data_IF_431044290150
#
_entry.id   IF_431044290150
#
_cell.length_a   1.000
_cell.length_b   1.000
_cell.length_c   1.000
_cell.angle_alpha   90.00
_cell.angle_beta   90.00
_cell.angle_gamma   90.00
#
_symmetry.space_group_name_H-M   'P 1'
#
loop_
_entity.id
_entity.type
_entity.pdbx_description
1 polymer ?
#
# COMPACT_ATOMS: atom_id res chain seq x y z
N UNK A 1 0.57 4.77 39.41
CA UNK A 1 1.91 4.40 38.83
C UNK A 1 1.83 5.25 37.53
N UNK A 2 2.37 6.30 37.19
CA UNK A 2 2.54 6.20 35.99
C UNK A 2 2.28 5.43 34.52
N UNK A 3 1.52 5.14 33.84
CA UNK A 3 1.36 4.56 32.71
C UNK A 3 2.13 5.36 31.77
N UNK A 4 2.89 5.35 31.83
CA UNK A 4 4.04 5.77 30.35
C UNK A 4 3.02 5.70 28.81
N UNK A 5 2.74 6.40 28.53
CA UNK A 5 1.70 6.07 27.08
C UNK A 5 2.62 5.05 25.81
N UNK A 6 2.07 4.10 25.56
CA UNK A 6 2.59 3.27 24.87
C UNK A 6 2.51 4.26 23.51
N UNK A 7 3.31 4.25 22.78
CA UNK A 7 3.70 4.97 21.50
C UNK A 7 4.62 3.96 20.48
N UNK A 8 4.05 3.78 19.52
CA UNK A 8 4.76 3.88 18.19
C UNK A 8 5.37 4.34 17.55
N UNK A 9 6.24 5.15 16.91
CA UNK A 9 7.10 6.06 16.74
C UNK A 9 7.50 5.37 15.11
N UNK A 10 7.00 5.19 14.20
CA UNK A 10 6.88 4.81 13.01
C UNK A 10 7.73 6.35 12.07
N UNK A 11 9.10 5.85 11.79
CA UNK A 11 9.81 6.80 11.05
C UNK A 11 9.59 5.68 9.68
N UNK A 12 9.30 6.85 9.01
CA UNK A 12 8.93 6.26 7.67
C UNK A 12 9.59 7.77 6.37
N UNK A 13 10.40 7.36 5.18
CA UNK A 13 11.44 8.40 4.51
C UNK A 13 10.21 9.42 4.09
N UNK A 14 10.87 10.52 3.66
CA UNK A 14 10.36 11.49 2.84
C UNK A 14 9.60 10.76 1.37
N UNK A 15 9.69 9.79 0.33
CA UNK A 15 9.22 9.25 -0.24
C UNK A 15 7.80 8.95 0.12
N UNK A 16 7.99 8.90 1.37
CA UNK A 16 6.66 8.03 2.19
C UNK A 16 5.47 9.22 3.13
N UNK A 17 6.17 10.42 2.72
CA UNK A 17 4.77 11.59 2.81
C UNK A 17 5.39 12.35 3.58
N UNK A 18 5.25 13.81 3.47
CA UNK A 18 4.91 14.91 4.05
C UNK A 18 4.14 15.74 2.59
N UNK A 19 2.96 16.03 3.14
CA UNK A 19 2.19 16.88 1.65
C UNK A 19 1.99 16.65 0.04
N UNK A 20 2.82 15.59 -0.23
CA UNK A 20 2.31 14.94 -1.52
C UNK A 20 2.12 12.91 -1.38
N UNK A 21 0.45 12.59 -1.42
CA UNK A 21 0.34 12.30 -2.48
C UNK A 21 1.07 11.45 -3.72
N UNK A 22 2.09 11.55 -3.93
CA UNK A 22 2.99 10.75 -5.18
C UNK A 22 4.37 10.54 -3.97
N UNK A 23 4.91 9.32 -4.32
CA UNK A 23 4.18 8.20 -4.19
C UNK A 23 5.61 7.30 -3.53
N UNK A 24 5.27 5.76 -2.87
CA UNK A 24 6.49 4.98 -2.41
C UNK A 24 5.66 4.32 -2.53
N UNK A 25 5.61 2.80 -3.20
CA UNK A 25 5.35 1.78 -3.33
C UNK A 25 5.45 0.97 -2.15
N UNK A 26 4.76 1.15 -1.29
CA UNK A 26 4.74 0.16 -0.13
C UNK A 26 2.82 0.39 0.22
N UNK A 27 2.61 -0.89 -0.06
CA UNK A 27 0.89 -0.46 1.08
C UNK A 27 1.09 -0.58 2.15
N UNK A 28 2.20 -0.70 3.18
CA UNK A 28 2.56 -0.45 4.53
C UNK A 28 2.68 1.10 5.12
N UNK A 29 3.15 1.79 4.07
CA UNK A 29 3.02 2.96 3.99
C UNK A 29 1.85 3.74 3.99
N UNK A 30 0.67 3.15 3.29
CA UNK A 30 -0.70 3.71 2.79
C UNK A 30 -1.49 3.25 3.59
N UNK A 31 -1.36 2.10 4.20
CA UNK A 31 -1.54 1.43 5.37
C UNK A 31 -1.82 1.82 6.70
N UNK A 32 -0.74 1.97 6.78
CA UNK A 32 -0.51 3.56 8.36
C UNK A 32 -1.09 4.56 8.43
N UNK A 33 -0.45 5.30 6.86
CA UNK A 33 -1.70 6.25 7.14
C UNK A 33 -3.28 6.52 7.21
N UNK A 34 -3.46 5.27 6.74
CA UNK A 34 -5.44 4.81 6.65
C UNK A 34 -5.33 4.80 8.32
N UNK A 35 -4.31 3.94 9.09
CA UNK A 35 -5.07 3.70 10.16
C UNK A 35 -4.71 4.59 11.20
N UNK A 36 -3.75 5.92 10.81
CA UNK A 36 -3.47 7.07 11.59
C UNK A 36 -5.00 7.90 11.65
N UNK A 37 -4.90 7.97 10.10
CA UNK A 37 -6.09 8.66 9.61
C UNK A 37 -7.85 8.70 10.01
N UNK A 38 -7.69 7.67 9.86
CA UNK A 38 -9.30 6.90 9.55
C UNK A 38 -9.52 6.20 10.69
N UNK A 39 -8.53 4.96 11.35
CA UNK A 39 -8.96 4.33 12.36
C UNK A 39 -8.97 5.24 13.58
N UNK A 40 -7.94 6.60 13.54
CA UNK A 40 -7.59 7.30 15.02
C UNK A 40 -6.90 6.79 15.78
N UNK A 41 -5.73 5.99 15.03
CA UNK A 41 -4.69 5.41 16.23
C UNK A 41 -4.39 6.58 17.05
N UNK A 42 -4.35 6.69 18.46
CA UNK A 42 -3.48 7.85 19.40
C UNK A 42 -2.32 7.73 19.42
N UNK A 43 -1.76 6.61 19.59
CA UNK A 43 -0.07 5.86 20.02
C UNK A 43 0.44 5.69 18.82
N UNK A 44 -0.15 5.83 17.66
CA UNK A 44 0.90 5.70 16.51
C UNK A 44 1.15 7.21 15.83
N UNK A 45 2.48 7.23 16.04
CA UNK A 45 2.99 8.71 15.29
C UNK A 45 3.90 8.32 14.63
N UNK A 46 3.68 9.22 13.33
CA UNK A 46 3.97 9.23 12.07
C UNK A 46 5.37 10.27 12.07
N UNK A 47 6.51 9.97 11.84
CA UNK A 47 8.08 10.69 11.87
C UNK A 47 8.30 10.58 10.50
N UNK A 48 8.73 11.82 9.22
CA UNK A 48 9.17 11.72 8.47
C UNK A 48 10.60 11.57 8.57
N UNK A 49 11.57 11.08 7.63
CA UNK A 49 12.87 10.85 7.06
C UNK A 49 13.21 10.99 5.72
N UNK A 50 14.38 12.02 5.86
CA UNK A 50 15.09 12.99 4.87
C UNK A 50 15.85 12.38 4.24
N UNK A 51 16.94 11.08 4.61
CA UNK A 51 17.46 10.47 4.14
C UNK A 51 17.48 9.02 3.84
N UNK A 52 17.70 8.19 3.05
CA UNK A 52 17.53 7.22 2.30
C UNK A 52 17.59 6.07 2.84
N UNK A 53 18.58 6.18 4.45
CA UNK A 53 19.00 5.19 4.80
C UNK A 53 18.48 5.62 6.20
N UNK A 54 18.12 4.18 7.26
CA UNK A 54 18.45 4.40 8.58
C UNK A 54 19.40 3.95 9.29
N UNK A 55 20.21 4.16 10.25
CA UNK A 55 21.24 3.36 11.11
C UNK A 55 20.55 2.13 11.68
N UNK A 56 18.78 1.68 11.73
CA UNK A 56 17.92 0.73 11.96
C UNK A 56 17.64 -0.14 10.76
N UNK A 57 18.11 0.13 9.81
CA UNK A 57 18.04 -0.25 8.46
C UNK A 57 17.01 0.39 7.37
N UNK A 58 16.12 -0.75 6.74
CA UNK A 58 14.72 -0.17 5.92
C UNK A 58 13.84 0.41 6.01
N UNK A 59 13.14 1.54 5.74
CA UNK A 59 12.15 2.00 5.95
C UNK A 59 10.73 1.68 5.41
N UNK A 60 9.51 1.22 6.26
CA UNK A 60 9.11 2.11 7.77
C UNK A 60 9.38 1.46 9.23
N UNK A 61 10.29 1.57 9.45
CA UNK A 61 10.52 1.09 11.16
C UNK A 61 9.62 1.93 11.78
N UNK A 62 9.76 1.38 13.14
CA UNK A 62 8.90 1.31 14.11
C UNK A 62 9.54 1.34 15.50
N UNK A 63 9.76 2.67 16.29
CA UNK A 63 10.29 2.15 17.54
C UNK A 63 9.11 2.46 19.00
N UNK A 64 9.04 1.26 19.52
CA UNK A 64 8.00 0.63 20.53
C UNK A 64 8.61 1.09 21.67
N UNK A 65 7.74 2.08 22.37
CA UNK A 65 8.57 2.95 23.65
C UNK A 65 8.27 2.28 24.79
N UNK A 66 7.17 0.80 24.42
CA UNK A 66 6.89 0.14 25.86
C UNK A 66 7.83 -0.72 26.08
N UNK A 67 8.57 -1.52 25.00
CA UNK A 67 9.55 -2.75 25.03
C UNK A 67 11.03 -2.35 24.64
N UNK A 68 11.47 -0.82 23.99
CA UNK A 68 12.20 -0.45 23.48
C UNK A 68 12.57 -0.97 22.55
N UNK A 69 12.18 -1.67 21.98
CA UNK A 69 12.92 -2.35 20.60
C UNK A 69 12.11 -1.67 19.59
N UNK A 70 12.65 -2.16 18.21
CA UNK A 70 12.77 -2.01 17.46
C UNK A 70 11.73 -2.94 15.88
N UNK A 71 11.06 -2.30 15.33
CA UNK A 71 9.88 -3.44 14.49
C UNK A 71 10.17 -2.74 12.81
N UNK A 72 10.19 -4.55 12.61
CA UNK A 72 10.39 -3.53 10.43
C UNK A 72 8.76 -4.50 10.12
N UNK A 73 8.94 -4.00 8.73
CA UNK A 73 7.87 -4.60 7.78
C UNK A 73 6.27 -4.87 8.51
N UNK A 74 6.16 -6.05 8.44
CA UNK A 74 4.86 -6.94 9.24
C UNK A 74 5.00 -6.78 10.60
N UNK A 75 5.97 -6.80 10.86
CA UNK A 75 5.77 -6.80 12.77
C UNK A 75 4.81 -4.86 13.20
N UNK A 76 5.22 -4.16 12.52
CA UNK A 76 4.56 -2.91 12.63
C UNK A 76 2.92 -2.81 12.67
N UNK A 77 2.73 -3.93 12.08
CA UNK A 77 1.34 -3.90 11.65
C UNK A 77 0.26 -5.00 12.91
N UNK A 78 1.05 -5.74 12.75
CA UNK A 78 0.72 -7.05 14.13
C UNK A 78 0.96 -7.05 15.32
N UNK A 79 1.91 -5.71 15.94
CA UNK A 79 2.01 -4.90 16.93
C UNK A 79 0.75 -4.02 17.20
N UNK A 80 0.33 -3.28 15.93
CA UNK A 80 -0.61 -2.63 15.94
C UNK A 80 -1.88 -3.24 15.94
N UNK A 81 -2.33 -4.44 15.73
CA UNK A 81 -3.22 -5.14 15.69
C UNK A 81 -3.57 -5.71 17.21
N UNK A 82 -2.03 -6.17 17.55
CA UNK A 82 -2.51 -6.23 19.08
C UNK A 82 -2.86 -5.13 20.33
N UNK A 83 -2.32 -4.03 19.93
CA UNK A 83 -3.12 -2.81 20.39
C UNK A 83 -4.50 -2.78 20.51
N UNK A 84 -4.57 -2.56 19.15
CA UNK A 84 -6.31 -1.90 18.31
C UNK A 84 -6.91 -3.31 18.49
N UNK A 85 -6.57 -4.34 18.36
CA UNK A 85 -7.53 -5.40 18.73
C UNK A 85 -8.27 -5.56 16.92
N UNK A 86 -7.01 -5.29 15.91
CA UNK A 86 -7.92 -4.85 14.09
C UNK A 86 -8.19 -6.31 13.89
N UNK A 87 -8.22 -7.10 15.02
CA UNK A 87 -8.87 -8.46 13.95
C UNK A 87 -10.53 -8.85 13.80
N UNK A 88 -11.16 -7.70 13.19
CA UNK A 88 -12.33 -8.31 12.70
C UNK A 88 -12.16 -9.19 11.89
N UNK A 89 -12.82 -10.22 11.79
CA UNK A 89 -13.43 -12.09 11.58
C UNK A 89 -13.62 -11.66 9.90
N UNK A 90 -13.59 -10.51 9.42
CA UNK A 90 -13.42 -10.48 7.98
C UNK A 90 -11.93 -9.97 7.46
N UNK A 91 -11.00 -9.72 8.09
CA UNK A 91 -9.65 -9.66 7.95
C UNK A 91 -9.18 -10.94 7.06
N UNK A 92 -9.28 -11.77 8.62
CA UNK A 92 -8.92 -13.36 8.62
C UNK A 92 -9.37 -13.98 7.95
N UNK A 93 -10.55 -14.25 7.24
CA UNK A 93 -11.54 -14.30 6.22
C UNK A 93 -10.75 -14.32 5.28
N UNK A 94 -10.41 -13.52 4.55
CA UNK A 94 -9.75 -13.17 3.33
C UNK A 94 -8.52 -12.97 3.26
N UNK A 95 -7.61 -13.22 4.43
CA UNK A 95 -6.33 -12.59 4.49
C UNK A 95 -5.45 -13.50 3.40
N UNK A 96 -5.75 -14.40 2.97
CA UNK A 96 -5.28 -15.33 1.69
C UNK A 96 -4.88 -14.34 0.49
N UNK A 97 -6.23 -13.63 0.37
CA UNK A 97 -6.54 -13.08 -1.15
C UNK A 97 -5.76 -11.97 -1.06
N UNK A 98 -6.34 -11.32 -0.09
CA UNK A 98 -5.25 -10.36 0.20
C UNK A 98 -3.65 -9.79 0.05
N UNK A 99 -3.24 -11.08 1.08
CA UNK A 99 -1.49 -11.66 0.25
C UNK A 99 -1.61 -11.90 -1.12
N UNK A 100 -2.19 -12.39 -1.52
CA UNK A 100 -2.00 -12.53 -2.96
C UNK A 100 -2.42 -10.98 -3.64
N UNK A 101 -3.34 -10.46 -3.61
CA UNK A 101 -3.19 -9.12 -4.63
C UNK A 101 -2.00 -8.42 -3.87
N UNK A 102 -1.32 -8.31 -2.73
CA UNK A 102 -0.11 -7.71 -2.34
C UNK A 102 0.98 -8.09 -3.38
N UNK A 103 0.97 -9.52 -3.89
CA UNK A 103 1.42 -10.61 -4.40
C UNK A 103 1.96 -9.71 -5.53
N UNK A 104 0.97 -9.92 -6.32
CA UNK A 104 0.54 -9.46 -7.70
C UNK A 104 0.91 -8.10 -7.65
N UNK A 105 0.68 -6.85 -7.13
CA UNK A 105 0.62 -5.86 -6.81
C UNK A 105 2.62 -5.82 -7.00
N UNK A 106 3.05 -6.62 -6.40
CA UNK A 106 4.56 -6.75 -6.38
C UNK A 106 5.27 -6.77 -7.36
N UNK A 107 4.58 -7.92 -8.04
CA UNK A 107 5.25 -8.67 -9.51
C UNK A 107 5.11 -7.10 -10.48
N UNK A 108 4.05 -6.51 -10.56
CA UNK A 108 3.57 -5.59 -11.48
C UNK A 108 4.73 -4.26 -11.42
N UNK A 109 5.00 -4.45 -10.42
CA UNK A 109 6.38 -2.50 -10.07
C UNK A 109 7.34 -3.41 -10.32
N UNK A 110 7.76 -4.37 -10.09
CA UNK A 110 9.26 -4.80 -9.93
C UNK A 110 9.80 -5.57 -11.02
N UNK A 111 8.90 -6.72 -11.34
CA UNK A 111 9.22 -7.78 -12.61
C UNK A 111 8.73 -7.09 -14.05
N UNK A 112 7.89 -6.14 -14.28
CA UNK A 112 7.16 -6.16 -15.37
C UNK A 112 7.77 -4.68 -15.77
N UNK A 113 8.99 -4.80 -16.99
CA UNK A 113 9.70 -4.09 -17.30
C UNK A 113 8.98 -2.70 -17.74
N UNK A 114 7.73 -2.24 -18.55
CA UNK A 114 7.29 -1.48 -18.97
C UNK A 114 6.80 -0.62 -17.79
N UNK A 115 6.10 -1.16 -16.62
CA UNK A 115 5.87 -0.96 -15.47
C UNK A 115 6.80 0.25 -14.55
N UNK A 116 8.01 -1.13 -14.42
CA UNK A 116 9.37 -0.67 -13.89
C UNK A 116 9.76 0.65 -13.80
N UNK A 117 10.52 0.47 -15.52
CA UNK A 117 11.15 1.66 -16.24
C UNK A 117 10.66 2.91 -15.96
N UNK A 118 8.36 2.84 -16.37
CA UNK A 118 8.49 4.20 -16.49
C UNK A 118 7.61 4.47 -15.52
N UNK A 119 7.71 4.06 -14.54
CA UNK A 119 6.57 4.28 -13.56
C UNK A 119 7.52 3.91 -12.09
N UNK A 120 7.29 3.29 -11.72
CA UNK A 120 8.12 2.51 -10.46
C UNK A 120 9.84 2.69 -10.25
N UNK A 121 10.12 3.53 -11.27
CA UNK A 121 12.07 3.34 -11.16
C UNK A 121 11.81 5.21 -11.11
N UNK A 122 10.56 5.73 -11.83
CA UNK A 122 10.89 7.49 -12.02
C UNK A 122 10.83 8.14 -10.76
N UNK A 123 9.41 7.20 -9.92
CA UNK A 123 9.14 7.55 -8.38
C UNK A 123 10.72 8.17 -7.46
N UNK A 124 11.75 7.18 -7.59
CA UNK A 124 12.90 7.01 -6.95
C UNK A 124 13.99 7.83 -7.55
N UNK A 125 13.94 7.98 -8.50
CA UNK A 125 14.87 9.47 -9.66
C UNK A 125 14.61 10.59 -9.33
N UNK A 126 12.83 10.81 -9.29
CA UNK A 126 12.86 12.10 -9.17
C UNK A 126 12.87 12.57 -7.50
N UNK A 127 13.64 12.09 -6.45
CA UNK A 127 13.55 12.22 -5.15
C UNK A 127 15.10 12.00 -4.49
N UNK A 128 15.66 10.81 -5.26
CA UNK A 128 17.05 10.70 -3.95
C UNK A 128 17.93 11.46 -5.31
N UNK A 129 19.29 11.53 -4.95
CA UNK A 129 20.22 12.20 -5.16
C UNK A 129 21.21 10.58 -6.62
N UNK A 130 21.09 11.26 -7.15
CA UNK A 130 21.57 10.01 -8.57
C UNK A 130 22.22 8.96 -8.28
N UNK A 131 23.09 9.01 -7.26
CA UNK A 131 23.96 7.72 -6.79
C UNK A 131 23.20 7.00 -5.44
N UNK A 132 22.32 7.23 -4.43
CA UNK A 132 21.59 6.83 -3.95
C UNK A 132 20.54 6.38 -4.44
N UNK A 133 19.89 6.92 -5.45
CA UNK A 133 18.65 6.00 -6.64
C UNK A 133 19.30 5.19 -7.00
N UNK A 134 20.33 4.99 -7.79
CA UNK A 134 21.28 4.05 -8.90
C UNK A 134 21.09 2.82 -7.94
N UNK A 135 21.76 3.47 -6.98
CA UNK A 135 22.14 2.16 -5.62
C UNK A 135 20.85 1.30 -4.93
N UNK A 136 19.84 2.50 -4.19
CA UNK A 136 19.06 2.14 -3.86
C UNK A 136 17.62 1.18 -4.99
N UNK A 137 17.48 1.59 -5.90
CA UNK A 137 16.43 0.99 -7.20
C UNK A 137 17.05 -0.48 -7.24
N UNK A 138 18.18 -0.44 -7.68
CA UNK A 138 18.87 -1.71 -7.92
C UNK A 138 18.62 -2.75 -7.00
N UNK A 139 18.75 -2.12 -5.33
CA UNK A 139 18.83 -3.67 -4.25
C UNK A 139 17.20 -3.89 -3.90
N UNK A 140 16.79 -2.75 -4.50
CA UNK A 140 14.87 -3.23 -3.94
C UNK A 140 14.54 -4.13 -5.24
N UNK A 141 14.78 -3.90 -6.53
CA UNK A 141 14.39 -4.75 -7.17
C UNK A 141 14.79 -6.04 -7.58
N UNK A 142 16.49 -6.04 -6.83
CA UNK A 142 16.73 -7.58 -7.02
C UNK A 142 15.60 -8.43 -5.95
N UNK A 143 15.83 -7.63 -4.69
CA UNK A 143 14.84 -7.99 -3.31
C UNK A 143 13.76 -8.81 -4.12
N UNK A 144 12.69 -7.51 -4.61
CA UNK A 144 11.60 -7.98 -5.19
C UNK A 144 11.69 -8.84 -6.28
N UNK A 145 12.19 -9.30 -6.98
CA UNK A 145 12.82 -10.29 -8.10
C UNK A 145 12.42 -11.45 -7.55
N UNK A 146 13.52 -11.82 -6.37
CA UNK A 146 13.46 -12.78 -5.88
C UNK A 146 12.49 -13.14 -4.89
N UNK A 147 11.63 -12.37 -4.86
CA UNK A 147 10.12 -12.59 -3.64
C UNK A 147 9.20 -12.98 -4.89
N UNK A 148 9.15 -12.64 -5.97
CA UNK A 148 8.47 -13.14 -7.29
C UNK A 148 8.70 -14.59 -7.81
N UNK A 149 9.96 -14.72 -7.75
CA UNK A 149 10.71 -16.07 -8.23
C UNK A 149 9.98 -17.02 -7.30
N UNK A 150 10.20 -16.77 -6.07
CA UNK A 150 9.83 -17.69 -5.13
C UNK A 150 8.27 -17.86 -4.64
N UNK A 151 7.56 -16.79 -5.32
CA UNK A 151 5.73 -17.25 -5.41
C UNK A 151 5.19 -17.43 -6.63
N UNK A 152 6.43 -18.00 -7.79
CA UNK A 152 6.19 -18.35 -8.85
C UNK A 152 5.20 -17.39 -9.47
N UNK A 153 5.23 -16.28 -9.69
CA UNK A 153 4.87 -15.10 -10.59
C UNK A 153 5.63 -14.77 -11.99
N UNK A 154 6.33 -15.61 -12.34
CA UNK A 154 6.99 -15.76 -13.54
C UNK A 154 6.15 -15.82 -14.86
N UNK A 155 5.15 -16.32 -14.82
CA UNK A 155 3.85 -16.42 -15.83
C UNK A 155 2.75 -14.84 -15.72
N UNK A 156 2.82 -14.37 -16.74
CA UNK A 156 2.00 -13.40 -16.94
C UNK A 156 0.52 -13.19 -16.90
N UNK A 157 -0.04 -14.60 -17.72
CA UNK A 157 -1.11 -14.40 -18.48
C UNK A 157 -1.50 -14.78 -16.67
N UNK A 158 -0.97 -15.86 -16.07
CA UNK A 158 -1.82 -16.51 -14.59
C UNK A 158 -1.85 -15.24 -13.86
N UNK A 159 -0.92 -14.38 -13.71
CA UNK A 159 -0.86 -13.23 -12.75
C UNK A 159 -2.20 -12.70 -13.16
N UNK A 160 -2.31 -12.28 -14.61
CA UNK A 160 -3.47 -11.67 -15.00
C UNK A 160 -5.20 -13.06 -14.59
N UNK A 161 -5.04 -13.76 -14.38
CA UNK A 161 -6.51 -14.60 -14.28
C UNK A 161 -6.27 -15.15 -12.84
N UNK A 162 -5.43 -14.77 -11.77
CA UNK A 162 -5.45 -14.76 -10.04
C UNK A 162 -6.21 -13.40 -9.89
N UNK A 163 -5.63 -11.93 -10.62
CA UNK A 163 -5.77 -10.80 -10.29
C UNK A 163 -7.25 -10.92 -10.90
N UNK A 164 -7.71 -10.91 -11.83
CA UNK A 164 -9.52 -11.28 -12.36
C UNK A 164 -10.22 -11.83 -11.19
N UNK A 165 -9.82 -12.97 -10.96
CA UNK A 165 -10.61 -13.84 -9.50
C UNK A 165 -10.72 -12.91 -8.29
N UNK A 166 -9.33 -12.64 -7.79
CA UNK A 166 -9.56 -11.82 -6.68
C UNK A 166 -10.09 -10.38 -6.95
N UNK A 167 -10.42 -9.55 -7.97
CA UNK A 167 -11.20 -8.39 -8.16
C UNK A 167 -12.42 -8.93 -7.87
N UNK A 168 -13.04 -10.30 -8.46
CA UNK A 168 -14.25 -10.75 -8.59
C UNK A 168 -14.80 -10.68 -7.56
N UNK A 169 -14.09 -11.12 -6.79
CA UNK A 169 -14.40 -11.62 -4.92
C UNK A 169 -14.27 -10.55 -4.31
N UNK A 170 -13.65 -9.66 -4.53
CA UNK A 170 -13.11 -7.98 -3.29
C UNK A 170 -14.65 -7.37 -4.07
N UNK A 171 -14.98 -7.10 -5.03
CA UNK A 171 -16.28 -6.41 -5.54
C UNK A 171 -16.58 -7.22 -4.87
N UNK A 172 -17.64 -8.48 -4.84
CA UNK A 172 -18.67 -8.84 -4.58
C UNK A 172 -19.19 -8.87 -2.99
N UNK A 173 -17.75 -8.59 -1.73
CA UNK A 173 -17.80 -7.82 -0.75
C UNK A 173 -17.86 -6.28 -0.40
N UNK A 174 -17.27 -5.52 -1.24
CA UNK A 174 -16.73 -4.57 -0.78
C UNK A 174 -18.15 -3.73 -1.04
N UNK A 175 -18.94 -4.18 -2.03
CA UNK A 175 -20.03 -3.76 -2.76
C UNK A 175 -21.15 -4.35 -2.22
N UNK A 176 -21.55 -3.76 -1.12
CA UNK A 176 -23.43 -4.46 -0.34
C UNK A 176 -24.25 -2.94 -0.71
N UNK A 177 -24.75 -2.71 -1.53
CA UNK A 177 -25.67 -2.20 -1.88
C UNK A 177 -26.79 -1.50 -0.89
N UNK A 178 -26.88 -2.47 0.16
CA UNK A 178 -27.72 -1.94 1.32
C UNK A 178 -27.28 -1.42 2.39
N UNK A 179 -25.74 -1.03 2.56
CA UNK A 179 -25.09 -0.56 3.87
C UNK A 179 -25.24 1.31 3.47
N UNK A 180 -25.55 1.98 3.77
CA UNK A 180 -24.80 3.29 3.97
C UNK A 180 -23.69 3.43 5.16
N UNK A 181 -22.61 3.63 4.11
CA UNK A 181 -21.17 3.33 5.13
C UNK A 181 -20.90 4.91 5.82
N UNK A 182 -21.86 4.85 7.14
CA UNK A 182 -20.83 5.83 7.79
C UNK A 182 -19.35 5.39 8.38
N UNK A 183 -18.83 6.74 9.01
CA UNK A 183 -17.62 6.79 9.20
C UNK A 183 -17.10 5.59 10.00
N UNK A 184 -18.31 5.49 10.82
CA UNK A 184 -17.85 4.26 11.78
C UNK A 184 -17.65 2.51 10.64
N UNK A 185 -18.43 2.88 10.24
CA UNK A 185 -18.17 1.02 9.17
C UNK A 185 -16.57 0.64 8.51
N UNK A 186 -16.14 1.95 8.27
CA UNK A 186 -14.58 1.07 7.91
C UNK A 186 -13.90 0.50 8.63
N UNK A 187 -13.30 -0.49 8.62
CA UNK A 187 -12.41 -1.45 9.15
C UNK A 187 -11.11 -1.59 8.88
N UNK A 188 -10.10 -2.63 9.30
CA UNK A 188 -8.90 -2.82 8.92
C UNK A 188 -8.85 -3.36 7.96
N UNK A 189 -10.55 -4.47 7.46
CA UNK A 189 -10.51 -5.26 6.17
C UNK A 189 -10.23 -3.57 4.76
N UNK A 190 -11.19 -2.72 5.06
CA UNK A 190 -11.25 -1.79 3.88
C UNK A 190 -9.58 -0.99 3.94
N UNK A 191 -9.03 -1.09 4.77
CA UNK A 191 -7.18 -0.05 4.89
C UNK A 191 -6.67 -0.82 3.63
N UNK A 192 -7.17 -2.66 3.84
CA UNK A 192 -5.90 -3.18 3.57
C UNK A 192 -6.01 -3.12 1.87
N UNK A 193 -7.65 -3.60 1.87
CA UNK A 193 -7.67 -2.84 0.35
C UNK A 193 -7.86 -1.76 -0.84
N UNK A 194 -8.16 -0.68 0.26
CA UNK A 194 -7.73 0.54 -0.38
C UNK A 194 -6.37 1.10 -0.48
N UNK A 195 -4.96 0.06 0.15
CA UNK A 195 -4.04 0.53 0.58
C UNK A 195 -3.63 -0.32 -0.97
N UNK A 196 -3.56 -1.09 -1.58
CA UNK A 196 -2.97 -2.00 -2.42
C UNK A 196 -3.93 -2.05 -3.41
N UNK A 197 -4.90 -1.52 -3.94
CA UNK A 197 -6.00 -0.90 -5.03
C UNK A 197 -5.78 0.33 -5.55
N UNK A 198 -5.80 1.12 -4.08
CA UNK A 198 -5.23 2.60 -5.19
C UNK A 198 -3.72 2.72 -5.89
N UNK A 199 -2.86 1.74 -5.09
CA UNK A 199 -1.60 1.69 -6.23
C UNK A 199 -2.13 1.71 -7.29
N UNK A 200 -2.82 0.15 -7.09
CA UNK A 200 -2.57 -0.80 -8.89
C UNK A 200 -3.49 0.53 -10.08
N UNK A 201 -4.25 0.92 -9.12
CA UNK A 201 -5.04 2.14 -9.75
C UNK A 201 -4.35 3.51 -10.87
N UNK A 202 -3.24 3.88 -9.97
CA UNK A 202 -2.59 5.01 -10.16
C UNK A 202 -0.89 4.51 -11.22
N UNK A 203 -1.05 2.74 -11.61
CA UNK A 203 -0.34 2.84 -12.85
C UNK A 203 -0.97 3.45 -13.96
N UNK A 204 -0.48 3.95 -14.75
CA UNK A 204 -0.85 4.66 -16.00
C UNK A 204 -1.02 3.84 -17.14
N UNK A 205 -2.28 3.83 -17.81
CA UNK A 205 -2.49 2.97 -18.57
C UNK A 205 -1.65 2.29 -19.89
N UNK A 206 -1.08 3.18 -20.10
CA UNK A 206 0.16 3.29 -21.30
C UNK A 206 1.38 2.11 -20.90
N UNK A 207 1.20 1.59 -19.83
CA UNK A 207 2.00 0.96 -19.42
C UNK A 207 2.13 -0.92 -19.66
N UNK A 208 0.41 -1.19 -19.17
CA UNK A 208 0.17 -2.08 -19.30
C UNK A 208 -1.30 -2.80 -19.87
N UNK A 209 -1.90 -2.66 -21.06
CA UNK A 209 -3.41 -2.45 -20.88
C UNK A 209 -4.16 -3.76 -20.94
N UNK A 210 -3.24 -4.97 -20.86
CA UNK A 210 -4.07 -5.86 -19.92
C UNK A 210 -4.33 -5.85 -18.67
N UNK A 211 -3.07 -5.46 -18.06
CA UNK A 211 -3.83 -5.06 -16.19
C UNK A 211 -4.72 -4.69 -16.31
N UNK A 212 -4.82 -3.31 -17.19
CA UNK A 212 -5.40 -2.01 -17.14
C UNK A 212 -6.94 -2.51 -17.07
N UNK A 213 -7.42 -3.33 -18.24
CA UNK A 213 -8.46 -4.03 -18.73
C UNK A 213 -9.68 -4.84 -17.68
N UNK A 214 -8.41 -5.97 -16.83
CA UNK A 214 -8.94 -5.79 -15.64
C UNK A 214 -9.24 -4.95 -14.57
N UNK A 215 -8.55 -3.84 -14.11
CA UNK A 215 -8.98 -3.30 -12.99
C UNK A 215 -9.72 -2.65 -13.45
N UNK A 216 -10.14 -2.10 -14.68
CA UNK A 216 -11.46 -1.30 -14.92
C UNK A 216 -12.69 -2.40 -15.48
N UNK A 217 -12.39 -3.29 -15.28
CA UNK A 217 -13.64 -4.29 -15.41
C UNK A 217 -14.77 -4.19 -14.04
N UNK A 218 -14.03 -3.64 -13.14
CA UNK A 218 -15.02 -3.48 -11.73
C UNK A 218 -14.95 -2.20 -11.66
N UNK A 219 -15.68 -0.78 -12.11
CA UNK A 219 -16.27 0.67 -11.81
C UNK A 219 -16.73 0.27 -9.50
N UNK A 220 -17.52 -0.53 -9.20
CA UNK A 220 -17.59 -0.58 -7.95
C UNK A 220 -16.06 -0.55 -7.29
N UNK A 221 -15.42 -1.49 -7.38
CA UNK A 221 -13.68 -0.77 -6.93
C UNK A 221 -13.37 0.07 -7.10
N UNK A 222 -13.45 1.29 -8.04
CA UNK A 222 -12.73 2.50 -8.54
C UNK A 222 -13.78 3.49 -7.58
N UNK A 223 -14.89 3.20 -7.48
CA UNK A 223 -15.82 3.76 -6.60
C UNK A 223 -15.41 3.91 -4.86
N UNK A 224 -15.52 3.00 -4.68
CA UNK A 224 -15.03 2.37 -3.24
C UNK A 224 -13.60 3.04 -2.92
N UNK A 225 -12.15 3.44 -4.00
CA UNK A 225 -11.29 3.51 -3.44
C UNK A 225 -11.37 5.68 -3.72
N UNK A 226 -12.03 5.99 -4.50
CA UNK A 226 -12.51 6.91 -4.52
C UNK A 226 -13.13 7.38 -3.41
N UNK A 227 -14.38 7.07 -3.13
CA UNK A 227 -15.09 7.15 -1.88
C UNK A 227 -14.43 7.67 -0.85
N UNK A 228 -13.47 6.52 -0.11
CA UNK A 228 -12.57 6.66 0.88
C UNK A 228 -11.86 7.46 0.79
N UNK A 229 -10.98 8.19 -0.42
CA UNK A 229 -9.92 9.16 -0.60
C UNK A 229 -10.45 10.53 -0.22
N UNK A 230 -11.78 10.46 -0.84
CA UNK A 230 -12.14 11.22 -0.80
C UNK A 230 -13.38 11.89 0.46
N UNK A 231 -13.70 11.16 1.25
CA UNK A 231 -14.17 11.30 2.80
C UNK A 231 -12.80 11.51 3.64
N UNK A 232 -11.86 10.80 3.49
CA UNK A 232 -10.82 10.63 4.33
C UNK A 232 -9.25 11.50 4.34
N UNK A 233 -9.11 11.67 2.63
CA UNK A 233 -8.02 12.04 2.07
C UNK A 233 -6.75 11.42 2.68
N UNK A 234 -6.52 10.29 2.43
CA UNK A 234 -5.25 9.41 2.74
C UNK A 234 -4.46 9.75 1.43
N UNK A 235 -4.45 9.59 0.46
CA UNK A 235 -3.65 9.89 -0.53
C UNK A 235 -3.96 11.63 -0.75
N UNK A 236 -2.96 12.30 -0.78
CA UNK A 236 -3.12 13.75 -0.44
C UNK A 236 -3.04 14.44 -1.51
N UNK A 237 -2.41 13.65 -3.02
CA UNK A 237 -1.96 14.60 -4.43
C UNK A 237 -2.78 13.68 -5.20
N UNK A 238 -4.15 14.73 -5.89
CA UNK A 238 -4.68 14.07 -6.30
C UNK A 238 -4.25 13.75 -8.09
N UNK A 239 -3.28 14.43 -8.29
CA UNK A 239 -2.10 14.29 -10.01
C UNK A 239 -2.23 12.98 -10.25
N UNK A 240 -1.69 12.29 -8.78
CA UNK A 240 -0.76 11.03 -9.12
C UNK A 240 -2.19 9.63 -8.66
N UNK A 241 -3.19 10.03 -7.39
CA UNK A 241 -3.68 9.03 -7.34
C UNK A 241 -4.87 9.00 -8.81
N UNK A 242 -5.15 7.68 -8.91
CA UNK A 242 -5.87 6.95 -10.18
C UNK A 242 -5.45 7.31 -11.17
N UNK A 243 -4.03 7.74 -11.87
CA UNK A 243 -3.59 7.94 -13.05
C UNK A 243 -3.86 6.69 -14.12
N UNK A 244 -3.82 5.55 -13.70
CA UNK A 244 -4.58 4.53 -14.63
C UNK A 244 -5.94 5.02 -15.23
N UNK A 245 -7.01 5.87 -14.45
CA UNK A 245 -8.25 6.24 -14.97
C UNK A 245 -8.57 7.06 -15.39
N UNK A 246 -7.44 7.90 -14.64
CA UNK A 246 -7.57 9.70 -15.32
C UNK A 246 -7.27 9.63 -16.93
N UNK A 247 -6.82 8.69 -17.80
CA UNK A 247 -6.55 8.78 -18.81
C UNK A 247 -7.99 8.23 -20.09
N UNK A 248 -8.80 7.56 -19.40
CA UNK A 248 -9.71 7.34 -20.17
C UNK A 248 -11.22 8.00 -19.59
N UNK A 249 -11.11 9.14 -19.92
CA UNK A 249 -12.09 10.71 -20.24
C UNK A 249 -11.65 11.35 -20.92
#
# INVERSE_FOLDING_TARGET
MFHVPQNLIVHYHHCSIKDVGDVFIDCLNVQLFFLKNVLNCPFLHLVEEIHPFSNYGSYPYAFNTLEGNILYDTEIIDYLKNIYLFGSIEYELYFGILNELKTILIYYLWADDKIYNNFTKKIYKDRFFYLYYVYLIRKLREENLEKCKMRGLDNHSFNIKRLKTILNILDNILYDKNKSRSESDVSYFHSVCFSVLSIFYSIPLKFNMELQNVLLSKPTLIEFVKSLNDTHKVWKNEKSFLLGICNTC
#
